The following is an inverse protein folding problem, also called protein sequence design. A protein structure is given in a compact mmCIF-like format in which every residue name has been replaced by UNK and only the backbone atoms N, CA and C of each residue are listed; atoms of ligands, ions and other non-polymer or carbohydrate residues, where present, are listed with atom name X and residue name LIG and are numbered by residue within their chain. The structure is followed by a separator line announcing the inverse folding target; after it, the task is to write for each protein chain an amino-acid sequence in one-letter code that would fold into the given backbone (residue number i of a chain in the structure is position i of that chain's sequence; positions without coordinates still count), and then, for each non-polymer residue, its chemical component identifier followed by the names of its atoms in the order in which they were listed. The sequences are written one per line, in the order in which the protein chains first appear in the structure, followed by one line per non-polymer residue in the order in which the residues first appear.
data_IF_990421372917
#
_entry.id   IF_990421372917
#
_cell.length_a   1.000
_cell.length_b   1.000
_cell.length_c   1.000
_cell.angle_alpha   90.00
_cell.angle_beta   90.00
_cell.angle_gamma   90.00
#
_symmetry.space_group_name_H-M   'P 1'
#
loop_
_entity.id
_entity.type
_entity.pdbx_description
1 polymer ?
#
# COMPACT_ATOMS: atom_id res chain seq x y z
N UNK A 1 -0.04 -11.19 9.93
CA UNK A 1 -1.11 -12.55 8.87
C UNK A 1 -2.63 -12.67 9.81
N UNK A 2 -3.64 -11.81 9.59
CA UNK A 2 -4.58 -11.20 10.08
C UNK A 2 -5.51 -12.33 10.47
N UNK A 3 -5.78 -13.91 9.82
CA UNK A 3 -6.81 -14.66 9.82
C UNK A 3 -6.31 -15.11 10.97
N UNK A 4 -6.33 -15.09 12.57
CA UNK A 4 -5.94 -16.34 13.50
C UNK A 4 -7.19 -16.70 14.47
N UNK A 5 -7.65 -17.44 14.21
CA UNK A 5 -8.81 -17.93 14.46
C UNK A 5 -8.50 -17.93 16.28
N UNK A 6 -8.50 -17.01 17.01
CA UNK A 6 -8.40 -16.62 18.33
C UNK A 6 -9.13 -15.84 18.74
N UNK A 7 -8.76 -15.54 20.02
CA UNK A 7 -10.20 -14.56 21.05
C UNK A 7 -10.13 -12.85 20.69
N UNK A 8 -11.16 -12.47 20.56
CA UNK A 8 -11.37 -10.87 20.25
C UNK A 8 -10.23 -9.86 20.60
N UNK A 9 -9.70 -10.39 21.97
CA UNK A 9 -8.38 -9.06 22.65
C UNK A 9 -7.35 -9.29 21.71
N UNK A 10 -7.20 -10.83 21.41
CA UNK A 10 -5.92 -10.93 20.17
C UNK A 10 -6.05 -10.32 18.70
N UNK A 11 -7.02 -10.31 18.42
CA UNK A 11 -7.42 -9.55 17.01
C UNK A 11 -7.11 -8.22 17.10
N UNK A 12 -7.81 -7.55 18.39
CA UNK A 12 -7.66 -6.10 18.16
C UNK A 12 -6.09 -5.54 18.38
N UNK A 13 -5.40 -6.49 19.42
CA UNK A 13 -3.89 -5.96 19.65
C UNK A 13 -3.21 -6.16 18.32
N UNK A 14 -3.54 -6.89 17.50
CA UNK A 14 -3.22 -7.38 15.83
C UNK A 14 -3.35 -6.55 15.29
N UNK A 15 -4.39 -6.00 14.67
CA UNK A 15 -4.95 -4.70 13.81
C UNK A 15 -4.34 -3.67 14.93
N UNK A 16 -4.38 -3.51 16.20
CA UNK A 16 -3.70 -2.10 16.43
C UNK A 16 -1.93 -2.19 16.26
N UNK A 17 -1.61 -3.40 16.50
CA UNK A 17 0.15 -3.60 16.36
C UNK A 17 0.49 -3.20 14.72
N UNK A 18 -0.84 -3.83 14.02
CA UNK A 18 -0.74 -3.50 12.27
C UNK A 18 -0.59 -2.28 12.25
N UNK A 19 -1.49 -1.47 12.45
CA UNK A 19 -1.81 0.06 12.47
C UNK A 19 -0.78 1.04 12.52
N UNK A 20 -0.14 0.53 14.20
CA UNK A 20 1.13 1.59 14.46
C UNK A 20 2.12 1.50 13.89
N UNK A 21 2.19 -0.21 12.83
CA UNK A 21 3.31 -0.20 12.89
C UNK A 21 3.36 0.30 11.05
N UNK A 22 2.30 0.64 10.47
CA UNK A 22 1.60 1.17 9.52
C UNK A 22 2.17 2.56 9.90
N UNK A 23 1.82 3.04 10.96
CA UNK A 23 2.36 4.40 11.14
C UNK A 23 3.80 4.99 11.20
N UNK A 24 4.60 4.27 11.65
CA UNK A 24 5.80 4.49 12.07
C UNK A 24 6.69 4.31 10.73
N UNK A 25 6.48 3.64 10.07
CA UNK A 25 7.07 3.83 8.50
C UNK A 25 6.75 4.98 7.79
N UNK A 26 5.63 5.50 8.08
CA UNK A 26 5.11 6.67 7.19
C UNK A 26 6.21 7.64 8.25
N UNK A 27 5.81 7.50 9.30
CA UNK A 27 6.20 8.81 10.11
C UNK A 27 7.90 8.79 9.50
N UNK A 28 8.71 7.81 10.04
CA UNK A 28 10.26 7.40 9.09
C UNK A 28 10.07 8.07 8.09
N UNK A 29 9.20 7.77 7.11
CA UNK A 29 9.29 8.32 5.59
C UNK A 29 9.12 9.94 5.53
N UNK A 30 8.43 10.83 6.81
CA UNK A 30 7.83 11.68 6.56
C UNK A 30 9.23 12.89 6.90
N UNK A 31 9.43 12.00 8.01
CA UNK A 31 10.96 12.76 8.68
C UNK A 31 11.90 12.86 7.76
N UNK A 32 12.37 11.65 7.60
CA UNK A 32 13.27 11.81 6.65
C UNK A 32 13.18 12.61 5.55
N UNK A 33 12.05 12.74 4.83
CA UNK A 33 11.87 13.31 3.55
C UNK A 33 12.29 14.86 4.32
N UNK A 34 10.62 15.22 5.16
CA UNK A 34 11.34 16.91 5.68
C UNK A 34 12.85 17.14 5.97
N UNK A 35 13.33 16.35 6.59
CA UNK A 35 14.77 16.25 7.22
C UNK A 35 15.74 16.97 5.87
N UNK A 36 15.55 15.21 5.28
CA UNK A 36 16.03 16.11 3.19
C UNK A 36 15.51 17.40 3.25
N UNK A 37 14.36 17.99 2.94
CA UNK A 37 13.97 18.41 2.29
C UNK A 37 14.12 20.14 2.66
N UNK A 38 14.23 20.02 4.58
CA UNK A 38 14.97 21.34 5.23
C UNK A 38 16.66 21.59 5.03
N UNK A 39 17.36 20.80 5.05
CA UNK A 39 18.56 20.68 4.54
C UNK A 39 18.59 21.13 3.31
N UNK A 40 18.60 20.88 1.98
CA UNK A 40 18.34 21.04 0.52
C UNK A 40 18.05 22.57 0.23
N UNK A 41 16.69 23.12 1.47
CA UNK A 41 16.39 24.61 1.42
C UNK A 41 17.31 25.09 1.39
N UNK A 42 18.06 25.06 2.93
CA UNK A 42 18.88 25.89 3.69
C UNK A 42 20.08 25.82 2.79
N UNK A 43 20.68 25.07 2.16
CA UNK A 43 21.91 24.97 1.23
C UNK A 43 21.10 26.06 -0.22
N UNK A 44 20.50 25.87 -0.80
CA UNK A 44 20.21 26.46 -1.68
C UNK A 44 19.61 27.53 -2.28
N UNK A 45 19.07 28.19 -1.09
CA UNK A 45 18.33 29.32 -0.64
C UNK A 45 16.69 30.15 -1.30
N UNK A 46 16.50 28.58 -2.34
CA UNK A 46 15.36 28.54 -3.22
C UNK A 46 14.56 27.19 -3.28
N UNK A 47 13.27 27.08 -2.57
CA UNK A 47 12.71 25.83 -3.14
C UNK A 47 12.15 25.53 -4.13
N UNK A 48 13.38 24.49 -5.16
CA UNK A 48 12.77 24.06 -6.47
C UNK A 48 12.44 22.70 -6.05
N UNK A 49 11.31 22.34 -7.29
CA UNK A 49 10.85 21.20 -6.61
C UNK A 49 11.60 20.12 -7.47
N UNK A 50 12.95 19.87 -7.92
CA UNK A 50 14.32 18.98 -8.05
C UNK A 50 14.31 18.79 -6.66
N UNK A 51 14.28 20.08 -5.43
CA UNK A 51 14.83 19.28 -4.25
C UNK A 51 13.70 18.18 -3.43
N UNK A 52 12.28 18.28 -4.14
CA UNK A 52 11.44 17.32 -3.88
C UNK A 52 11.62 16.11 -4.22
N UNK A 53 12.27 15.88 -5.19
CA UNK A 53 12.22 14.29 -6.28
C UNK A 53 13.75 13.97 -5.09
N UNK A 54 14.65 14.62 -4.72
CA UNK A 54 15.87 14.20 -4.31
C UNK A 54 15.11 13.84 -2.56
N UNK A 55 14.57 14.68 -2.46
CA UNK A 55 14.47 14.45 -0.82
C UNK A 55 13.35 13.05 -0.61
N UNK A 56 12.71 12.89 -1.44
CA UNK A 56 12.00 11.56 -2.20
C UNK A 56 12.45 10.39 -2.39
N UNK A 57 13.55 10.19 -3.09
CA UNK A 57 14.01 9.54 -3.34
C UNK A 57 15.12 8.95 -2.28
N UNK A 58 15.96 9.93 -1.53
CA UNK A 58 16.54 9.38 -0.04
C UNK A 58 15.63 8.96 0.80
N UNK A 59 14.54 9.71 0.89
CA UNK A 59 13.67 9.15 1.69
C UNK A 59 12.86 7.93 1.71
N UNK A 60 12.79 7.65 0.63
CA UNK A 60 12.26 6.22 0.04
C UNK A 60 13.86 5.07 0.20
N UNK A 61 14.37 5.43 0.03
CA UNK A 61 15.97 4.91 0.44
C UNK A 61 16.49 4.33 1.58
N UNK A 62 15.98 4.87 2.57
CA UNK A 62 15.86 5.09 4.13
C UNK A 62 15.00 4.58 4.79
N UNK A 63 13.61 4.57 3.96
CA UNK A 63 12.73 3.66 4.45
C UNK A 63 12.88 1.95 3.88
N UNK A 64 13.37 1.57 2.99
CA UNK A 64 13.75 0.23 2.46
C UNK A 64 15.18 -0.48 3.32
N UNK A 65 16.32 0.53 3.62
CA UNK A 65 16.90 0.41 4.53
C UNK A 65 17.18 0.12 6.33
N UNK A 66 15.91 0.45 6.68
CA UNK A 66 15.20 0.06 8.24
C UNK A 66 14.72 -1.37 8.26
N UNK A 67 15.31 -1.89 9.33
CA UNK A 67 14.81 -3.20 9.59
C UNK A 67 13.37 -3.51 9.74
N UNK A 68 12.46 -3.46 9.56
CA UNK A 68 11.24 -3.54 9.32
C UNK A 68 10.38 -4.66 8.56
N UNK A 69 9.36 -5.41 8.65
CA UNK A 69 8.81 -5.80 8.23
C UNK A 69 8.50 -5.82 6.58
N UNK A 70 9.14 -6.38 5.89
CA UNK A 70 9.17 -6.17 4.26
C UNK A 70 7.95 -6.21 3.96
N UNK A 71 7.37 -7.21 4.01
CA UNK A 71 5.84 -7.08 3.46
C UNK A 71 4.78 -5.83 4.14
N UNK A 72 5.39 -5.10 5.05
CA UNK A 72 4.22 -4.07 5.57
C UNK A 72 5.12 -3.00 4.77
N UNK A 73 6.52 -3.31 4.34
CA UNK A 73 7.45 -2.06 3.81
C UNK A 73 6.68 -1.84 2.13
N UNK A 74 6.54 -3.27 1.77
CA UNK A 74 6.48 -3.19 -0.30
C UNK A 74 5.03 -2.57 0.25
N UNK A 75 4.07 -3.08 1.05
CA UNK A 75 2.23 -2.38 0.76
C UNK A 75 2.48 -1.16 0.75
N UNK A 76 3.09 -0.45 1.57
CA UNK A 76 3.40 0.90 1.87
C UNK A 76 3.66 1.32 0.48
N UNK A 77 4.88 0.62 -0.26
CA UNK A 77 5.73 1.27 -1.31
C UNK A 77 4.55 0.89 -2.24
N UNK A 78 4.01 0.12 -2.60
CA UNK A 78 2.68 -0.04 -3.59
C UNK A 78 1.50 1.00 -3.80
N UNK A 79 0.70 1.27 -2.43
CA UNK A 79 0.11 2.36 -2.25
C UNK A 79 0.85 3.37 -2.63
N UNK A 80 1.94 3.87 -2.23
CA UNK A 80 2.58 5.54 -2.74
C UNK A 80 2.72 5.33 -4.29
N UNK A 81 3.72 4.42 -4.39
CA UNK A 81 3.52 4.23 -6.24
C UNK A 81 2.11 4.28 -6.97
N UNK A 82 0.90 3.66 -6.28
CA UNK A 82 -0.47 4.11 -6.97
C UNK A 82 -1.32 5.37 -6.53
N UNK A 83 -0.91 6.37 -5.36
CA UNK A 83 -0.91 7.83 -5.53
C UNK A 83 -0.25 8.35 -6.26
N UNK A 84 1.17 8.26 -6.29
CA UNK A 84 1.61 8.99 -7.00
C UNK A 84 1.51 9.03 -8.85
N UNK A 85 0.96 7.85 -9.32
CA UNK A 85 0.22 7.09 -10.42
C UNK A 85 -0.80 8.30 -10.90
N UNK A 86 -1.94 8.47 -9.80
CA UNK A 86 -3.00 8.97 -9.44
C UNK A 86 -2.70 10.52 -10.43
N UNK A 87 -2.04 10.89 -8.79
CA UNK A 87 -1.56 12.24 -9.00
C UNK A 87 -0.98 13.14 -10.64
N UNK A 88 0.37 11.97 -11.36
CA UNK A 88 0.59 11.94 -12.24
C UNK A 88 -0.11 12.08 -13.45
N UNK A 89 -1.61 10.92 -13.75
CA UNK A 89 -2.07 10.95 -14.11
C UNK A 89 -3.49 12.12 -14.20
N UNK A 90 -3.92 12.43 -13.10
CA UNK A 90 -4.31 14.21 -12.51
C UNK A 90 -3.59 15.27 -13.31
N UNK A 91 -2.17 15.14 -13.58
CA UNK A 91 -1.42 16.35 -14.02
C UNK A 91 -1.50 15.91 -15.43
N UNK A 92 -1.40 14.76 -16.07
CA UNK A 92 -1.68 15.25 -17.69
C UNK A 92 -2.94 15.31 -18.17
N UNK A 93 -4.05 14.99 -17.01
CA UNK A 93 -5.15 15.70 -17.55
C UNK A 93 -5.24 16.83 -17.26
N UNK A 94 -4.58 17.64 -16.32
CA UNK A 94 -4.96 18.93 -16.52
C UNK A 94 -3.77 19.52 -17.81
N UNK A 95 -2.93 18.77 -17.94
CA UNK A 95 -2.51 19.06 -18.91
C UNK A 95 -3.06 19.27 -20.66
N UNK A 96 -4.23 18.36 -20.77
CA UNK A 96 -4.53 18.05 -21.68
C UNK A 96 -3.98 17.25 -22.93
N UNK A 97 -3.24 16.23 -22.12
CA UNK A 97 -2.32 15.12 -22.87
C UNK A 97 -3.60 14.13 -22.42
N UNK A 98 -4.33 13.71 -21.52
CA UNK A 98 -5.48 12.54 -21.65
C UNK A 98 -6.77 12.78 -21.49
N UNK A 99 -7.68 11.89 -22.07
CA UNK A 99 -9.24 12.56 -21.69
C UNK A 99 -9.45 11.58 -20.57
N UNK A 100 -10.22 12.52 -19.84
CA UNK A 100 -10.78 12.33 -18.51
C UNK A 100 -10.24 11.49 -17.47
N UNK A 101 -10.90 11.42 -16.21
CA UNK A 101 -10.75 10.61 -14.85
C UNK A 101 -11.03 9.10 -15.40
N UNK A 102 -12.12 9.11 -16.21
CA UNK A 102 -12.57 7.95 -16.04
C UNK A 102 -11.29 6.62 -17.28
N UNK A 103 -10.31 7.11 -17.26
CA UNK A 103 -9.58 6.42 -18.05
C UNK A 103 -8.78 5.21 -17.04
N UNK A 104 -8.41 6.22 -15.80
CA UNK A 104 -7.77 5.63 -14.63
C UNK A 104 -9.10 4.20 -13.88
N UNK A 105 -10.01 4.59 -13.57
CA UNK A 105 -11.06 3.76 -13.49
C UNK A 105 -11.60 2.49 -14.34
N UNK A 106 -11.53 2.99 -15.31
CA UNK A 106 -11.18 1.41 -16.74
C UNK A 106 -10.12 0.45 -16.59
N UNK A 107 -8.61 1.31 -15.95
CA UNK A 107 -7.41 0.79 -15.67
C UNK A 107 -7.46 0.16 -14.72
N UNK A 108 -8.09 0.31 -13.32
CA UNK A 108 -8.08 -0.01 -12.33
C UNK A 108 -8.88 -1.28 -12.15
N UNK A 109 -10.42 -1.23 -13.29
CA UNK A 109 -11.23 -2.06 -13.26
C UNK A 109 -10.63 -3.51 -14.46
N UNK A 110 -9.62 -3.43 -14.74
CA UNK A 110 -9.29 -4.09 -16.05
C UNK A 110 -7.60 -4.93 -15.12
N UNK A 111 -7.14 -3.98 -14.56
CA UNK A 111 -5.73 -4.61 -13.14
C UNK A 111 -6.86 -5.85 -12.76
N UNK A 112 -7.68 -5.28 -12.01
CA UNK A 112 -8.44 -5.85 -10.87
C UNK A 112 -8.72 -7.40 -11.24
N UNK A 113 -9.68 -7.71 -12.78
CA UNK A 113 -9.45 -8.78 -13.25
C UNK A 113 -8.68 -9.29 -14.28
N UNK A 114 -7.57 -9.15 -14.29
CA UNK A 114 -6.24 -10.05 -14.66
C UNK A 114 -5.91 -10.19 -12.96
N UNK A 115 -6.25 -9.69 -11.95
CA UNK A 115 -5.51 -10.30 -11.13
C UNK A 115 -6.79 -11.62 -10.57
N UNK A 116 -7.59 -11.18 -10.59
CA UNK A 116 -8.35 -12.58 -10.61
C UNK A 116 -8.49 -13.62 -11.36
N UNK A 117 -7.80 -13.35 -12.66
CA UNK A 117 -7.21 -14.26 -13.39
C UNK A 117 -5.89 -15.31 -13.08
N UNK A 118 -5.20 -14.39 -12.52
CA UNK A 118 -3.43 -15.20 -11.70
C UNK A 118 -4.61 -16.17 -10.60
N UNK A 119 -4.81 -15.43 -9.87
CA UNK A 119 -5.68 -16.42 -8.56
C UNK A 119 -5.78 -18.14 -8.95
N UNK A 120 -7.23 -17.75 -10.49
CA UNK A 120 -7.41 -19.44 -10.79
C UNK A 120 -5.74 -19.95 -11.19
N UNK A 121 -4.77 -19.01 -12.02
CA UNK A 121 -3.59 -19.72 -12.73
C UNK A 121 -2.32 -20.54 -11.91
N UNK A 122 -2.26 -19.50 -11.23
CA UNK A 122 -1.26 -19.86 -9.96
C UNK A 122 -1.10 -18.22 -8.85
N UNK A 123 -1.34 -18.76 -7.67
CA UNK A 123 -1.46 -17.90 -6.51
C UNK A 123 -0.34 -17.35 -6.05
N UNK A 124 1.12 -18.05 -5.96
CA UNK A 124 2.02 -17.97 -5.62
C UNK A 124 2.87 -16.26 -6.40
N UNK A 125 1.94 -16.28 -7.52
CA UNK A 125 2.89 -14.99 -8.55
C UNK A 125 2.27 -13.75 -7.37
N UNK A 126 1.22 -13.69 -6.96
CA UNK A 126 0.52 -12.83 -6.40
C UNK A 126 1.01 -12.18 -4.63
N UNK A 127 1.24 -11.17 -4.33
CA UNK A 127 2.10 -11.10 -3.40
C UNK A 127 0.99 -11.37 -2.30
N UNK A 128 1.86 -12.21 -1.07
CA UNK A 128 1.19 -12.93 0.29
C UNK A 128 0.35 -12.08 0.32
N UNK A 129 -0.11 -11.18 0.58
CA UNK A 129 -1.65 -10.39 1.22
C UNK A 129 -2.35 -10.38 0.77
N UNK A 130 -2.30 -10.22 -0.69
CA UNK A 130 -3.31 -9.92 -1.91
C UNK A 130 -3.84 -11.71 -1.53
N UNK A 131 -3.21 -12.89 -1.88
CA UNK A 131 -3.43 -14.25 -2.23
C UNK A 131 -3.88 -14.74 -0.71
N UNK A 132 -3.30 -14.32 0.50
CA UNK A 132 -4.30 -14.68 1.49
C UNK A 132 -5.36 -14.04 2.06
N UNK A 133 -5.65 -13.11 1.51
CA UNK A 133 -7.09 -12.24 1.66
C UNK A 133 -8.01 -12.82 0.74
N UNK A 134 -7.74 -12.98 -0.99
CA UNK A 134 -8.89 -14.17 -1.59
C UNK A 134 -9.05 -15.39 -1.52
N UNK A 135 -7.88 -16.07 -1.06
CA UNK A 135 -7.72 -17.44 -0.48
C UNK A 135 -8.98 -17.83 0.37
N UNK A 136 -8.52 -16.53 1.45
CA UNK A 136 -10.04 -16.88 2.56
C UNK A 136 -11.52 -16.48 2.17
N UNK A 137 -11.69 -15.45 1.21
CA UNK A 137 -12.89 -15.13 0.79
C UNK A 137 -13.27 -16.24 -0.75
N UNK A 138 -12.34 -16.65 -1.20
CA UNK A 138 -12.82 -17.89 -2.12
C UNK A 138 -12.80 -19.11 -1.88
N UNK A 139 -12.02 -19.49 -0.93
CA UNK A 139 -12.09 -21.41 -0.38
C UNK A 139 -12.43 -21.62 0.97
N UNK A 140 -12.37 -20.31 1.78
CA UNK A 140 -12.43 -20.61 3.20
C UNK A 140 -13.94 -19.75 3.84
N UNK A 141 -14.59 -18.94 3.34
CA UNK A 141 -15.75 -18.42 3.18
C UNK A 141 -17.25 -19.79 2.96
N UNK A 142 -16.91 -20.67 1.63
CA UNK A 142 -17.48 -21.51 1.13
C UNK A 142 -17.93 -22.91 2.20
N UNK A 143 -17.26 -23.13 3.09
CA UNK A 143 -17.59 -24.37 4.32
C UNK A 143 -18.59 -24.00 5.02
N UNK A 144 -19.48 -25.21 5.17
CA UNK A 144 -20.83 -24.73 6.08
C UNK A 144 -20.52 -24.49 7.26
N UNK A 145 -20.63 -23.38 7.42
CA UNK A 145 -20.77 -22.67 9.08
C UNK A 145 -20.98 -23.48 10.20
N UNK A 146 -20.12 -23.55 11.06
CA UNK A 146 -20.89 -24.47 12.12
C UNK A 146 -21.07 -23.81 13.44
N UNK A 147 -20.59 -22.62 13.08
CA UNK A 147 -21.29 -21.54 14.55
C UNK A 147 -21.49 -20.07 13.58
N UNK A 148 -22.23 -18.94 14.06
CA UNK A 148 -22.33 -17.50 13.98
C UNK A 148 -21.15 -16.54 14.13
N UNK A 149 -20.56 -17.32 14.72
CA UNK A 149 -18.75 -16.78 14.92
C UNK A 149 -17.46 -17.08 13.74
N UNK A 150 -18.23 -17.91 13.12
CA UNK A 150 -17.15 -18.12 11.57
C UNK A 150 -17.84 -17.12 10.41
N UNK A 151 -19.20 -16.56 10.51
CA UNK A 151 -19.44 -15.45 9.75
C UNK A 151 -19.35 -14.34 9.31
N UNK A 152 -19.03 -13.69 10.64
CA UNK A 152 -17.98 -12.32 10.93
C UNK A 152 -16.70 -12.47 10.72
N UNK A 153 -16.14 -11.52 9.38
CA UNK A 153 -14.59 -11.93 9.41
C UNK A 153 -13.75 -10.81 10.53
N UNK A 154 -14.32 -10.73 11.59
CA UNK A 154 -13.97 -9.68 12.61
C UNK A 154 -13.59 -10.54 13.90
#
# INVERSE_FOLDING_TARGET
MFYGSGPIAQRLRVALKTSLSHGKILSIFVFFYKSVQCLLANVSQKARAVHSLVAGMVGAFFLLYFDTDRNINYQICYYLVARVGEGLTNLLIKKGLLPDTEYMVRTLIFFQSVCMLFMVLDKTVLNKSMASTMTFLYHTSDKPLKSYKELIPF
#
